data_IF_672771662930
#
_entry.id   IF_672771662930
#
_cell.length_a   1.000
_cell.length_b   1.000
_cell.length_c   1.000
_cell.angle_alpha   90.00
_cell.angle_beta   90.00
_cell.angle_gamma   90.00
#
_symmetry.space_group_name_H-M   'P 1'
#
loop_
_entity.id
_entity.type
_entity.pdbx_description
1 polymer ?
#
# COMPACT_ATOMS: atom_id res chain seq x y z
N UNK A 1 35.64 2.71 -37.52
CA UNK A 1 34.78 2.78 -37.81
C UNK A 1 33.55 2.77 -36.50
N UNK A 2 33.09 4.43 -36.30
CA UNK A 2 32.27 4.18 -35.07
C UNK A 2 31.15 2.97 -35.12
N UNK A 3 30.76 2.62 -33.42
CA UNK A 3 29.64 1.79 -33.58
C UNK A 3 28.48 2.63 -33.56
N UNK A 4 27.68 1.96 -34.46
CA UNK A 4 26.49 2.56 -33.97
C UNK A 4 25.87 2.09 -33.03
N UNK A 5 25.71 2.50 -31.62
CA UNK A 5 24.56 2.05 -30.89
C UNK A 5 23.07 2.54 -30.78
N UNK A 6 22.31 2.23 -31.45
CA UNK A 6 21.33 2.46 -31.33
C UNK A 6 20.21 1.25 -31.00
N UNK A 7 18.90 1.45 -30.18
CA UNK A 7 18.26 0.80 -29.39
C UNK A 7 16.89 0.51 -30.98
N UNK A 8 16.71 -1.25 -30.86
CA UNK A 8 16.01 -1.01 -31.81
C UNK A 8 14.74 -0.29 -31.53
N UNK A 9 14.40 0.28 -30.37
CA UNK A 9 13.64 1.38 -30.24
C UNK A 9 13.30 3.19 -30.84
N UNK A 10 14.98 2.85 -30.76
CA UNK A 10 15.30 4.12 -31.69
C UNK A 10 14.69 4.06 -33.33
N UNK A 11 15.36 3.05 -33.72
CA UNK A 11 15.10 2.75 -35.33
C UNK A 11 13.46 2.54 -35.20
N UNK A 12 12.63 2.17 -34.42
CA UNK A 12 11.24 2.23 -34.43
C UNK A 12 10.58 3.41 -34.47
N UNK A 13 11.31 4.26 -33.57
CA UNK A 13 10.51 5.84 -33.03
C UNK A 13 11.23 6.32 -34.94
N UNK A 14 12.29 6.08 -35.34
CA UNK A 14 12.42 7.07 -36.88
C UNK A 14 11.72 6.75 -37.77
N UNK A 15 11.71 5.20 -38.00
CA UNK A 15 10.54 4.90 -38.88
C UNK A 15 8.99 5.20 -38.71
N UNK A 16 9.01 5.14 -37.58
CA UNK A 16 7.67 5.99 -37.83
C UNK A 16 7.49 7.39 -37.72
N UNK A 17 8.70 8.11 -37.36
CA UNK A 17 8.66 9.75 -38.00
C UNK A 17 8.83 9.58 -39.61
N UNK A 18 9.66 8.74 -40.21
CA UNK A 18 9.79 8.90 -41.60
C UNK A 18 8.39 8.48 -42.19
N UNK A 19 7.71 7.98 -41.32
CA UNK A 19 5.91 7.09 -42.00
C UNK A 19 5.22 8.77 -42.02
N UNK A 20 5.35 9.70 -41.50
CA UNK A 20 4.48 10.51 -40.80
C UNK A 20 3.35 10.53 -39.89
N UNK A 21 3.39 9.24 -38.80
CA UNK A 21 2.81 8.95 -37.68
C UNK A 21 2.75 9.78 -37.03
N UNK A 22 3.67 11.36 -36.69
CA UNK A 22 3.97 11.69 -35.30
C UNK A 22 2.64 13.30 -36.20
N UNK A 23 2.71 13.18 -37.62
CA UNK A 23 1.87 14.07 -38.62
C UNK A 23 0.35 14.23 -37.94
N UNK A 24 -0.39 15.09 -37.98
CA UNK A 24 -1.97 15.26 -37.71
C UNK A 24 -2.33 14.82 -36.64
N UNK A 25 -1.36 14.47 -35.36
CA UNK A 25 -1.80 14.00 -34.41
C UNK A 25 -3.24 14.62 -33.81
N UNK A 26 -4.00 13.96 -33.11
CA UNK A 26 -5.07 14.83 -32.51
C UNK A 26 -4.67 15.61 -31.29
N UNK A 27 -5.42 17.16 -31.73
CA UNK A 27 -4.86 18.12 -30.57
C UNK A 27 -3.37 18.50 -31.40
N UNK A 28 -2.75 18.36 -32.11
CA UNK A 28 -1.49 18.63 -32.47
C UNK A 28 -1.37 20.72 -32.53
N UNK A 29 -1.09 20.87 -32.30
CA UNK A 29 -0.76 22.65 -32.15
C UNK A 29 -1.81 23.39 -31.02
N UNK A 30 -3.06 22.56 -31.01
CA UNK A 30 -4.29 23.22 -30.06
C UNK A 30 -3.84 23.35 -28.21
N UNK A 31 -4.70 24.17 -27.70
CA UNK A 31 -4.45 24.24 -26.48
C UNK A 31 -4.60 23.09 -25.23
N UNK A 32 -3.80 22.24 -24.41
CA UNK A 32 -4.24 21.18 -23.48
C UNK A 32 -5.05 21.35 -23.29
N UNK A 33 -6.25 20.20 -23.53
CA UNK A 33 -7.74 20.05 -22.72
C UNK A 33 -7.40 19.47 -21.48
N UNK A 34 -7.65 20.05 -20.29
CA UNK A 34 -7.33 19.26 -18.94
C UNK A 34 -8.76 18.92 -18.79
N UNK A 35 -9.00 17.85 -17.91
CA UNK A 35 -10.20 17.12 -17.79
C UNK A 35 -10.55 18.55 -16.76
N UNK A 36 -11.92 18.58 -16.87
CA UNK A 36 -12.44 19.60 -15.17
C UNK A 36 -12.99 19.15 -14.17
N UNK A 37 -11.59 18.24 -13.18
CA UNK A 37 -11.96 17.40 -12.17
C UNK A 37 -12.07 18.68 -10.90
N UNK A 38 -12.44 19.10 -10.64
CA UNK A 38 -12.45 20.29 -9.41
C UNK A 38 -11.76 19.96 -8.51
N UNK A 39 -11.34 18.23 -8.21
CA UNK A 39 -10.91 17.64 -7.23
C UNK A 39 -9.26 17.54 -7.64
N UNK A 40 -8.92 17.08 -9.00
CA UNK A 40 -7.41 17.41 -9.11
C UNK A 40 -6.74 18.90 -9.09
N UNK A 41 -6.18 19.08 -8.56
CA UNK A 41 -4.99 20.16 -8.31
C UNK A 41 -4.50 20.29 -9.56
N UNK A 42 -4.13 21.96 -9.83
CA UNK A 42 -4.02 22.39 -11.41
C UNK A 42 -2.58 21.61 -11.69
N UNK A 43 -1.72 21.29 -10.94
CA UNK A 43 -0.10 21.33 -10.81
C UNK A 43 -0.65 19.74 -11.25
N UNK A 44 -1.60 18.98 -11.08
CA UNK A 44 -1.49 17.35 -11.05
C UNK A 44 -2.69 17.43 -12.21
N UNK A 45 -3.21 18.19 -12.91
CA UNK A 45 -4.41 17.58 -14.05
C UNK A 45 -3.60 17.33 -15.47
N UNK A 46 -2.56 17.51 -15.77
CA UNK A 46 -1.23 16.95 -16.84
C UNK A 46 -1.03 15.53 -16.53
N UNK A 47 -0.61 15.27 -15.52
CA UNK A 47 -0.37 13.92 -14.55
C UNK A 47 -0.91 12.83 -14.50
N UNK A 48 -2.77 13.05 -13.86
CA UNK A 48 -3.82 12.30 -14.41
C UNK A 48 -4.25 12.14 -16.03
N UNK A 49 -3.93 13.21 -16.58
CA UNK A 49 -4.46 13.51 -18.17
C UNK A 49 -3.85 12.57 -18.88
N UNK A 50 -2.70 12.20 -18.41
CA UNK A 50 -1.29 11.31 -19.53
C UNK A 50 -1.67 9.65 -18.92
N UNK A 51 -2.06 9.86 -17.28
CA UNK A 51 -2.56 7.95 -16.71
C UNK A 51 -3.82 7.81 -17.47
N UNK A 52 -4.89 8.53 -17.51
CA UNK A 52 -6.38 8.48 -17.58
C UNK A 52 -6.15 8.37 -18.85
N UNK A 53 -5.25 8.63 -20.27
CA UNK A 53 -5.25 8.59 -21.59
C UNK A 53 -4.83 7.41 -22.30
N UNK A 54 -3.81 6.98 -20.98
CA UNK A 54 -2.98 5.27 -20.96
C UNK A 54 -3.78 3.87 -20.26
N UNK A 55 -5.14 4.17 -19.93
CA UNK A 55 -5.80 3.34 -18.55
C UNK A 55 -4.61 2.95 -17.63
N UNK A 56 -3.64 4.24 -17.00
CA UNK A 56 -3.03 3.72 -16.52
C UNK A 56 -3.29 4.17 -14.83
N UNK A 57 -3.12 3.79 -13.60
CA UNK A 57 -3.94 4.21 -12.20
C UNK A 57 -2.29 5.09 -11.63
N UNK A 58 -2.07 6.27 -11.30
CA UNK A 58 -1.21 6.55 -10.38
C UNK A 58 -0.66 5.98 -9.34
N UNK A 59 0.74 5.82 -8.92
CA UNK A 59 1.57 4.97 -8.84
C UNK A 59 1.21 4.93 -6.92
N UNK A 60 0.55 6.32 -6.34
CA UNK A 60 0.15 6.26 -5.02
C UNK A 60 -1.44 5.37 -4.69
N UNK A 61 -2.12 5.26 -5.79
CA UNK A 61 -3.39 4.42 -5.99
C UNK A 61 -2.85 2.79 -5.43
N UNK A 62 -1.88 2.42 -6.41
CA UNK A 62 -1.48 0.66 -6.10
C UNK A 62 -0.54 1.10 -5.07
N UNK A 63 0.05 2.26 -4.78
CA UNK A 63 0.58 2.09 -3.18
C UNK A 63 0.03 1.95 -2.08
N UNK A 64 -1.57 2.43 -2.50
CA UNK A 64 -2.36 2.68 -1.36
C UNK A 64 -3.35 1.23 -0.98
N UNK A 65 -3.65 0.72 -2.49
CA UNK A 65 -3.71 -0.62 -1.97
C UNK A 65 -3.08 -1.49 -1.64
N UNK A 66 -1.46 -1.68 -2.10
CA UNK A 66 -0.73 -2.46 -1.07
C UNK A 66 -0.43 -1.99 0.46
N UNK A 67 -1.14 -1.12 0.66
CA UNK A 67 -0.53 -0.45 2.22
C UNK A 67 -2.07 -1.12 3.27
N UNK A 68 -3.35 -0.94 2.54
CA UNK A 68 -4.59 -1.69 2.67
C UNK A 68 -4.35 -3.45 2.91
N UNK A 69 -3.88 -3.79 2.08
CA UNK A 69 -3.69 -5.50 1.74
C UNK A 69 -2.67 -5.49 3.24
N UNK A 70 -1.79 -5.46 3.08
CA UNK A 70 -0.27 -5.05 4.56
C UNK A 70 -0.82 -5.12 5.88
N UNK A 71 -2.14 -4.39 5.63
CA UNK A 71 -2.79 -3.27 6.70
C UNK A 71 -3.92 -4.52 7.65
N UNK A 72 -4.69 -5.16 6.91
CA UNK A 72 -5.50 -6.25 6.52
C UNK A 72 -4.79 -7.40 6.99
N UNK A 73 -3.57 -7.95 6.22
CA UNK A 73 -2.97 -8.66 7.07
C UNK A 73 -2.47 -9.29 8.53
N UNK A 74 -1.92 -7.94 8.62
CA UNK A 74 -1.27 -7.90 10.09
C UNK A 74 -2.74 -8.15 10.72
N UNK A 75 -3.70 -7.25 10.95
CA UNK A 75 -4.91 -7.31 11.69
C UNK A 75 -5.40 -8.79 11.82
N UNK A 76 -5.47 -9.39 10.64
CA UNK A 76 -5.84 -11.30 10.73
C UNK A 76 -5.10 -11.64 11.86
N UNK A 77 -3.81 -11.59 11.43
CA UNK A 77 -2.63 -12.33 12.11
C UNK A 77 -3.01 -11.60 13.68
N UNK A 78 -3.34 -10.68 14.34
CA UNK A 78 -3.49 -10.41 15.07
C UNK A 78 -4.81 -10.89 15.46
N UNK A 79 -5.90 -11.31 15.14
CA UNK A 79 -7.03 -12.14 15.22
C UNK A 79 -6.87 -13.20 15.87
N UNK A 80 -5.99 -13.54 14.71
CA UNK A 80 -5.76 -15.11 15.39
C UNK A 80 -4.62 -15.37 16.22
N UNK A 81 -3.87 -14.67 16.49
CA UNK A 81 -3.14 -14.84 17.78
C UNK A 81 -3.88 -14.35 19.27
N UNK A 82 -4.71 -13.40 19.40
CA UNK A 82 -5.24 -13.04 20.41
C UNK A 82 -6.51 -14.45 20.73
N UNK A 83 -6.82 -14.98 19.56
CA UNK A 83 -7.75 -16.00 19.76
C UNK A 83 -7.02 -17.46 20.26
N UNK A 84 -5.91 -17.48 19.66
CA UNK A 84 -4.78 -18.10 20.54
C UNK A 84 -4.09 -18.85 21.62
N UNK A 85 -4.14 -17.21 22.44
CA UNK A 85 -3.56 -16.72 23.53
C UNK A 85 -5.09 -17.17 24.59
N UNK A 86 -5.82 -16.48 24.38
CA UNK A 86 -7.50 -17.16 24.99
C UNK A 86 -7.82 -18.45 25.01
N UNK A 87 -7.84 -19.35 23.72
CA UNK A 87 -7.99 -20.59 23.56
C UNK A 87 -6.41 -21.12 24.83
N UNK A 88 -5.04 -20.22 24.66
CA UNK A 88 -4.30 -21.40 25.66
C UNK A 88 -4.87 -21.20 27.11
N UNK A 89 -4.67 -19.84 27.60
CA UNK A 89 -5.48 -19.74 28.62
C UNK A 89 -6.66 -20.69 29.40
N UNK A 90 -7.85 -20.88 28.64
CA UNK A 90 -8.67 -21.39 29.00
C UNK A 90 -8.25 -23.04 29.11
N UNK A 91 -7.44 -23.43 28.44
CA UNK A 91 -7.36 -25.08 28.39
C UNK A 91 -6.09 -24.97 29.50
N UNK A 92 -5.34 -23.77 29.97
CA UNK A 92 -4.38 -24.07 30.94
C UNK A 92 -5.18 -23.93 32.49
N UNK A 93 -6.16 -23.27 32.85
CA UNK A 93 -7.43 -23.33 33.65
C UNK A 93 -7.87 -24.74 33.95
N UNK A 94 -7.95 -25.61 32.94
CA UNK A 94 -8.88 -26.75 32.88
C UNK A 94 -7.67 -27.74 33.21
N UNK A 95 -6.06 -27.67 33.16
CA UNK A 95 -5.22 -28.09 33.15
C UNK A 95 -4.58 -29.08 34.68
N UNK A 96 -3.86 -29.98 34.75
CA UNK A 96 -3.10 -30.48 35.92
C UNK A 96 -2.08 -29.28 36.39
N UNK A 97 -1.49 -28.71 35.07
CA UNK A 97 -0.49 -27.64 35.79
C UNK A 97 -0.87 -26.52 35.23
N UNK A 98 -1.53 -25.65 35.93
CA UNK A 98 -1.94 -23.89 34.87
C UNK A 98 -1.21 -23.18 35.23
N UNK A 99 -0.38 -23.34 36.56
CA UNK A 99 0.58 -22.67 36.61
C UNK A 99 1.85 -21.95 35.19
N UNK A 100 2.18 -23.61 34.95
CA UNK A 100 3.15 -23.68 33.89
C UNK A 100 2.78 -23.60 32.30
N UNK A 101 1.27 -24.00 32.53
CA UNK A 101 0.72 -23.85 30.62
C UNK A 101 0.13 -22.25 30.65
N UNK A 102 0.34 -21.69 31.90
CA UNK A 102 -0.66 -19.98 31.51
C UNK A 102 1.09 -19.64 31.11
N UNK A 103 2.20 -19.78 31.93
CA UNK A 103 3.55 -19.04 32.00
C UNK A 103 3.85 -19.18 30.05
N UNK A 104 3.72 -20.59 29.83
CA UNK A 104 4.19 -20.96 28.38
C UNK A 104 3.34 -20.10 27.48
N UNK A 105 2.08 -19.98 27.52
CA UNK A 105 1.02 -18.95 26.71
C UNK A 105 1.15 -18.31 26.87
N UNK A 106 1.89 -17.17 28.06
CA UNK A 106 2.54 -15.66 28.08
C UNK A 106 3.26 -15.44 27.26
N UNK A 107 4.56 -16.39 27.63
CA UNK A 107 5.55 -16.09 26.59
C UNK A 107 5.42 -16.22 24.83
N UNK A 108 4.66 -17.06 24.82
CA UNK A 108 3.83 -17.25 23.52
C UNK A 108 3.71 -15.93 23.21
N UNK A 109 2.48 -15.52 23.70
CA UNK A 109 2.09 -13.99 22.87
C UNK A 109 3.31 -13.02 23.33
N UNK A 110 4.14 -13.20 24.01
CA UNK A 110 4.92 -12.07 24.15
C UNK A 110 5.54 -11.76 22.89
N UNK A 111 6.47 -13.05 22.37
CA UNK A 111 6.90 -13.17 21.29
C UNK A 111 5.83 -12.72 20.00
N UNK A 112 4.56 -12.83 19.96
CA UNK A 112 3.76 -12.80 18.71
C UNK A 112 3.82 -11.29 19.02
N UNK A 113 3.30 -10.37 19.96
CA UNK A 113 3.16 -8.62 19.94
C UNK A 113 4.70 -8.48 20.01
N UNK A 114 6.01 -9.12 19.95
CA UNK A 114 6.99 -8.80 19.38
C UNK A 114 7.12 -8.74 17.94
N UNK A 115 6.41 -9.47 17.49
CA UNK A 115 6.53 -9.97 15.92
C UNK A 115 5.50 -9.21 15.07
N UNK A 116 4.67 -8.39 15.80
CA UNK A 116 3.65 -7.44 15.49
C UNK A 116 3.90 -6.12 15.28
N UNK A 117 4.55 -5.78 16.61
CA UNK A 117 5.83 -4.59 16.11
C UNK A 117 6.49 -4.32 15.18
N UNK A 118 7.49 -5.47 15.00
CA UNK A 118 7.66 -5.33 13.90
C UNK A 118 7.35 -5.47 12.07
N UNK A 119 6.31 -5.90 12.25
CA UNK A 119 5.51 -5.73 11.19
C UNK A 119 4.80 -4.14 10.90
N UNK A 120 4.14 -3.58 11.96
CA UNK A 120 3.61 -2.44 12.03
C UNK A 120 4.45 -1.33 11.46
N UNK A 121 5.68 -1.58 12.17
CA UNK A 121 6.83 -0.80 11.74
C UNK A 121 7.64 -0.81 10.09
N UNK A 122 7.16 -2.09 9.92
CA UNK A 122 7.55 -1.72 8.05
C UNK A 122 6.06 -1.29 7.47
N UNK A 123 4.86 -1.61 7.70
CA UNK A 123 3.66 -0.89 7.04
C UNK A 123 3.89 0.10 7.16
N UNK A 124 4.16 0.79 8.65
CA UNK A 124 4.17 2.05 8.51
C UNK A 124 4.99 3.01 7.85
N UNK A 125 6.37 2.76 7.48
CA UNK A 125 7.43 3.14 6.69
C UNK A 125 6.54 2.98 4.95
N UNK A 126 5.75 2.37 4.93
CA UNK A 126 4.79 2.26 3.66
C UNK A 126 3.70 3.38 3.77
N UNK A 127 3.05 3.54 5.14
CA UNK A 127 1.72 4.83 4.96
C UNK A 127 2.73 5.80 5.11
N UNK A 128 4.03 6.05 5.45
CA UNK A 128 4.79 7.32 5.34
C UNK A 128 4.91 7.57 3.94
N UNK A 129 5.45 6.35 2.90
CA UNK A 129 5.90 6.61 1.52
C UNK A 129 4.59 6.67 0.60
N UNK A 130 3.26 6.30 1.11
CA UNK A 130 2.19 6.96 0.55
C UNK A 130 1.68 7.88 0.95
N UNK A 131 1.42 9.12 2.12
CA UNK A 131 1.27 9.66 2.65
C UNK A 131 2.37 10.94 2.10
N UNK A 132 3.63 10.78 1.62
CA UNK A 132 4.56 11.63 0.80
C UNK A 132 4.25 12.14 -0.44
N UNK A 133 3.23 11.02 -1.22
CA UNK A 133 3.15 10.85 -2.56
C UNK A 133 1.94 10.96 -3.07
N UNK A 134 1.13 11.29 -2.26
CA UNK A 134 -0.82 11.57 -1.70
C UNK A 134 -0.81 13.16 -2.57
N UNK A 135 -1.58 13.69 -3.32
CA UNK A 135 -2.03 14.68 -3.70
C UNK A 135 -2.82 15.56 -2.57
N UNK A 136 -2.51 17.32 -2.62
CA UNK A 136 -3.49 17.41 -1.73
C UNK A 136 -4.98 17.16 -1.81
N UNK A 137 -5.74 16.95 -0.76
CA UNK A 137 -7.06 16.87 -0.58
C UNK A 137 -7.19 15.71 -1.07
N UNK A 138 -6.60 14.21 -0.83
CA UNK A 138 -6.88 13.44 -0.62
C UNK A 138 -6.53 12.70 0.37
N UNK A 139 -7.09 12.09 0.95
CA UNK A 139 -6.84 11.65 2.51
C UNK A 139 -5.22 10.96 2.56
N UNK A 140 -4.97 11.36 3.96
CA UNK A 140 -3.70 10.67 4.43
C UNK A 140 -4.44 9.38 5.32
N UNK A 141 -3.39 8.39 5.20
CA UNK A 141 -3.44 7.47 5.91
C UNK A 141 -2.76 7.43 7.25
N UNK A 142 -3.75 7.21 8.55
CA UNK A 142 -2.91 6.89 9.67
C UNK A 142 -2.44 5.80 10.37
N UNK A 143 -1.58 5.71 10.54
CA UNK A 143 -0.24 4.77 11.33
C UNK A 143 -0.63 3.74 12.41
N UNK A 144 -0.46 2.79 12.01
CA UNK A 144 -0.72 1.60 13.07
C UNK A 144 0.01 1.42 14.42
N UNK A 145 -0.71 1.16 15.14
CA UNK A 145 -0.32 1.11 16.79
C UNK A 145 -0.66 0.10 16.90
N UNK A 146 -0.38 -1.05 17.41
CA UNK A 146 -0.27 -2.52 17.62
C UNK A 146 -1.62 -2.29 18.79
N UNK A 147 -0.86 -1.51 20.08
CA UNK A 147 -1.32 -1.56 21.38
C UNK A 147 -2.87 -1.13 21.06
N UNK A 148 -3.05 0.18 20.13
CA UNK A 148 -4.74 0.58 20.28
C UNK A 148 -5.70 -0.74 19.12
N UNK A 149 -4.42 -0.96 18.54
CA UNK A 149 -5.72 -2.19 17.75
C UNK A 149 -6.02 -3.81 18.44
N UNK A 150 -5.04 -4.05 19.71
CA UNK A 150 -5.33 -5.05 20.31
C UNK A 150 -6.49 -4.88 21.31
N UNK A 151 -6.43 -3.64 21.73
CA UNK A 151 -7.36 -3.22 22.93
C UNK A 151 -8.55 -3.06 22.01
N UNK A 152 -8.66 -2.39 20.88
CA UNK A 152 -9.65 -2.65 19.83
C UNK A 152 -10.73 -4.17 19.64
N UNK A 153 -9.32 -4.28 19.30
CA UNK A 153 -9.74 -6.43 19.31
C UNK A 153 -10.71 -7.03 20.35
N UNK A 154 -9.81 -6.53 21.38
CA UNK A 154 -10.32 -7.49 22.65
C UNK A 154 -11.48 -6.56 22.87
N UNK A 155 -12.19 -5.65 23.01
CA UNK A 155 -13.23 -4.51 23.12
C UNK A 155 -14.39 -5.07 22.16
N UNK A 156 -14.14 -5.75 20.99
CA UNK A 156 -15.30 -5.96 20.08
C UNK A 156 -15.66 -7.27 20.45
N UNK A 157 -15.28 -7.72 21.51
CA UNK A 157 -15.73 -8.65 21.85
C UNK A 157 -16.94 -9.25 23.38
N UNK A 158 -16.79 -8.16 23.98
CA UNK A 158 -17.57 -7.68 24.85
C UNK A 158 -18.56 -7.02 24.58
#
# INVERSE_FOLDING_TARGET
MPRDWKSIVDQMIDEARAAGQFDHLPNQGGPLKFDDNPYTPSDMKLAHKILKENDLAPDWVMLGKDVDVLRERLLENMRKGLRAYEGALADADRSTTPFERRQRAELTWQRARAAYQTAAAKLNSEIVRYNLKVPPGIMQKGLFNVERELERLGNSKR
#
